data_IF_749004418466
#
_entry.id   IF_749004418466
#
_cell.length_a   1.000
_cell.length_b   1.000
_cell.length_c   1.000
_cell.angle_alpha   90.00
_cell.angle_beta   90.00
_cell.angle_gamma   90.00
#
_symmetry.space_group_name_H-M   'P 1'
#
loop_
_entity.id
_entity.type
_entity.pdbx_description
1 polymer ?
#
# COMPACT_ATOMS: atom_id res chain seq x y z
N UNK A 1 2.30 19.70 9.62
CA UNK A 1 2.18 19.52 10.15
C UNK A 1 1.71 18.28 10.71
N UNK A 2 1.51 17.96 11.16
CA UNK A 2 1.29 16.60 11.96
C UNK A 2 1.29 15.69 11.32
N UNK A 3 0.61 15.33 9.74
CA UNK A 3 0.29 14.52 8.98
C UNK A 3 0.67 13.81 9.26
N UNK A 4 2.45 13.40 9.14
CA UNK A 4 3.10 12.41 8.62
C UNK A 4 2.55 10.97 8.44
N UNK A 5 1.86 11.25 9.46
CA UNK A 5 1.43 9.39 9.38
C UNK A 5 -0.04 9.17 8.81
N UNK A 6 -0.13 10.37 7.95
CA UNK A 6 -1.11 9.79 6.56
C UNK A 6 -0.51 10.56 5.23
N UNK A 7 0.73 10.23 5.53
CA UNK A 7 1.47 10.78 4.13
C UNK A 7 1.89 9.30 3.58
N UNK A 8 0.81 7.77 3.79
CA UNK A 8 1.52 7.18 2.92
C UNK A 8 1.21 7.22 1.53
N UNK A 9 0.89 8.11 0.76
CA UNK A 9 0.07 7.59 -0.63
C UNK A 9 1.66 8.47 -1.08
N UNK A 10 2.42 9.04 -0.39
CA UNK A 10 3.60 9.24 -1.02
C UNK A 10 4.80 8.16 -1.21
N UNK A 11 4.07 6.83 -0.47
CA UNK A 11 5.59 6.21 -0.43
C UNK A 11 4.60 5.09 -1.35
N UNK A 12 6.25 4.79 -1.68
CA UNK A 12 5.92 3.36 -2.74
C UNK A 12 6.29 1.87 -2.17
N UNK A 13 5.34 0.89 -2.44
CA UNK A 13 5.07 -0.40 -1.75
C UNK A 13 5.93 -1.30 -2.68
N UNK A 14 6.41 -2.27 -1.89
CA UNK A 14 7.67 -3.33 -2.07
C UNK A 14 7.37 -4.79 -1.58
N UNK A 15 7.15 -5.62 -2.38
CA UNK A 15 7.12 -6.81 -1.88
C UNK A 15 8.57 -7.09 -1.27
N UNK A 16 8.68 -7.61 -0.56
CA UNK A 16 9.73 -7.73 -0.33
C UNK A 16 10.16 -9.39 -0.67
N UNK A 17 9.05 -10.08 -0.97
CA UNK A 17 8.91 -11.93 -1.16
C UNK A 17 9.07 -11.72 -2.23
N UNK A 18 9.37 -11.28 -3.49
CA UNK A 18 9.38 -10.85 -5.13
C UNK A 18 10.32 -9.78 -5.04
N UNK A 19 10.34 -8.82 -4.32
CA UNK A 19 11.11 -7.42 -4.69
C UNK A 19 10.38 -6.49 -5.91
N UNK A 20 9.11 -6.87 -5.77
CA UNK A 20 8.34 -6.54 -6.68
C UNK A 20 7.70 -5.30 -6.41
N UNK A 21 7.64 -4.20 -7.42
CA UNK A 21 6.95 -2.56 -6.94
C UNK A 21 5.64 -3.07 -7.01
N UNK A 22 4.70 -2.70 -5.80
CA UNK A 22 3.36 -2.57 -6.04
C UNK A 22 3.14 -1.34 -6.55
N UNK A 23 3.41 -0.28 -6.70
CA UNK A 23 2.95 0.77 -6.63
C UNK A 23 2.74 1.61 -5.46
N UNK A 24 2.53 3.10 -5.66
CA UNK A 24 2.11 3.91 -4.17
C UNK A 24 1.19 3.89 -3.85
N UNK A 25 0.86 3.68 -2.62
CA UNK A 25 -0.45 3.71 -1.90
C UNK A 25 -1.76 4.11 -2.35
N UNK A 26 -2.64 3.49 -2.86
CA UNK A 26 -4.09 4.61 -3.15
C UNK A 26 -4.79 4.96 -2.31
N UNK A 27 -5.08 4.38 -1.40
CA UNK A 27 -5.83 4.37 -0.03
C UNK A 27 -4.84 3.53 1.06
N UNK A 28 -5.76 4.03 2.01
CA UNK A 28 -5.91 3.51 3.65
C UNK A 28 -6.64 3.58 4.01
N UNK A 29 -6.95 1.92 5.17
CA UNK A 29 -7.95 1.74 5.54
C UNK A 29 -7.47 2.17 7.02
N UNK A 30 -8.40 2.10 7.93
CA UNK A 30 -8.40 2.49 9.32
C UNK A 30 -9.83 2.37 10.32
N UNK A 31 -9.62 1.61 11.34
CA UNK A 31 -10.79 1.61 12.03
C UNK A 31 -11.38 2.86 12.76
N UNK A 32 -12.49 2.93 12.76
CA UNK A 32 -12.96 4.02 13.33
C UNK A 32 -12.76 4.29 14.50
N UNK A 33 -12.84 2.82 15.38
CA UNK A 33 -12.70 3.32 16.45
C UNK A 33 -11.51 3.64 17.30
N UNK A 34 -11.18 2.80 16.73
CA UNK A 34 -9.16 2.44 17.23
C UNK A 34 -8.31 3.34 16.61
N UNK A 35 -8.90 4.43 15.57
CA UNK A 35 -8.17 4.93 14.57
C UNK A 35 -6.85 4.53 14.19
N UNK A 36 -6.76 3.31 14.73
CA UNK A 36 -5.21 2.32 13.57
C UNK A 36 -5.85 2.08 12.19
N UNK A 37 -4.73 1.89 11.12
CA UNK A 37 -4.74 1.91 10.20
C UNK A 37 -4.79 0.38 10.24
N UNK A 38 -5.61 -0.62 9.48
CA UNK A 38 -5.74 -1.94 9.38
C UNK A 38 -5.13 -2.19 7.93
N UNK A 39 -5.17 -1.69 7.18
CA UNK A 39 -4.62 -2.13 5.46
C UNK A 39 -4.23 -0.96 4.98
N UNK A 40 -3.99 -1.22 3.59
CA UNK A 40 -3.44 0.01 3.34
C UNK A 40 -3.91 -0.75 1.55
N UNK A 41 -3.95 -0.15 0.56
CA UNK A 41 -4.78 -0.53 -0.81
C UNK A 41 -3.72 0.03 -1.74
N UNK A 42 -3.43 -0.70 -2.48
CA UNK A 42 -1.84 -0.36 -3.77
C UNK A 42 -2.28 -1.30 -5.11
N UNK A 43 -2.27 -0.19 -6.25
CA UNK A 43 -2.88 -0.92 -7.26
C UNK A 43 -2.08 -2.43 -7.72
N UNK A 44 -1.38 -2.78 -7.37
CA UNK A 44 -0.72 -3.91 -7.68
C UNK A 44 -0.18 -4.39 -8.85
N UNK A 45 -1.25 -4.44 -9.89
CA UNK A 45 -0.44 -4.52 -11.46
C UNK A 45 0.42 -3.10 -12.24
N UNK A 46 1.69 -2.90 -12.12
CA UNK A 46 1.96 -1.79 -13.37
C UNK A 46 2.35 -2.63 -14.46
N UNK A 47 1.05 -3.41 -14.76
CA UNK A 47 1.04 -3.97 -16.49
C UNK A 47 -0.08 -3.08 -16.96
N UNK A 48 0.35 -2.27 -17.81
CA UNK A 48 -1.07 -1.54 -18.35
C UNK A 48 -1.72 -2.10 -19.31
N UNK A 49 -1.52 -3.60 -19.40
CA UNK A 49 -2.85 -4.22 -20.35
C UNK A 49 -3.65 -4.74 -19.47
N UNK A 50 -3.48 -4.92 -18.26
CA UNK A 50 -4.09 -5.25 -17.53
C UNK A 50 -5.18 -4.08 -16.54
N UNK A 51 -4.56 -2.87 -16.33
CA UNK A 51 -5.23 -1.84 -16.05
C UNK A 51 -6.41 -1.51 -16.91
N UNK A 52 -6.04 -1.76 -18.09
CA UNK A 52 -7.07 -1.54 -19.01
C UNK A 52 -8.30 -2.22 -19.26
N UNK A 53 -8.10 -3.77 -18.58
CA UNK A 53 -9.15 -4.50 -18.30
C UNK A 53 -10.05 -4.45 -17.52
N UNK A 54 -9.41 -4.70 -15.98
CA UNK A 54 -9.48 -4.50 -14.62
C UNK A 54 -9.49 -3.41 -14.23
N UNK A 55 -10.36 -2.74 -14.06
CA UNK A 55 -10.25 -1.38 -12.81
C UNK A 55 -10.28 -1.83 -11.31
N UNK A 56 -10.12 -3.09 -11.11
CA UNK A 56 -10.06 -4.08 -9.54
C UNK A 56 -9.04 -4.79 -9.76
N UNK A 57 -7.66 -4.50 -9.83
CA UNK A 57 -6.86 -5.25 -9.26
C UNK A 57 -6.01 -4.68 -8.33
N UNK A 58 -6.91 -3.54 -7.04
CA UNK A 58 -6.74 -3.61 -5.85
C UNK A 58 -6.09 -4.35 -5.11
N UNK A 59 -4.54 -4.22 -4.51
CA UNK A 59 -4.29 -4.73 -3.60
C UNK A 59 -4.88 -4.79 -2.26
N UNK A 60 -5.03 -5.13 -1.63
CA UNK A 60 -5.48 -4.80 0.31
C UNK A 60 -4.32 -5.53 0.76
N UNK A 61 -3.68 -4.72 1.51
CA UNK A 61 -2.53 -4.93 2.00
C UNK A 61 -2.81 -5.06 3.65
N UNK A 62 -2.95 -6.56 4.43
CA UNK A 62 -3.29 -6.19 5.69
C UNK A 62 -2.10 -5.55 6.91
N UNK A 63 -2.86 -4.49 7.86
CA UNK A 63 -1.27 -3.75 8.71
C UNK A 63 -0.19 -5.09 8.78
N UNK A 64 -0.53 -5.84 9.34
CA UNK A 64 0.25 -6.93 9.93
C UNK A 64 1.31 -7.47 8.59
N UNK A 65 1.22 -7.70 7.78
CA UNK A 65 2.00 -7.55 6.46
C UNK A 65 2.88 -6.94 6.13
N UNK A 66 3.01 -5.70 6.70
CA UNK A 66 3.58 -4.32 6.75
C UNK A 66 5.06 -4.87 7.52
N UNK A 67 5.99 -4.76 7.19
CA UNK A 67 7.53 -5.29 7.65
C UNK A 67 8.43 -3.49 8.08
N UNK A 68 8.05 -3.25 7.23
CA UNK A 68 8.75 -1.70 7.08
C UNK A 68 8.39 -0.22 6.94
N UNK A 69 8.34 0.75 7.37
CA UNK A 69 7.67 1.92 6.81
C UNK A 69 9.10 3.40 6.72
N UNK A 70 9.54 3.11 5.31
CA UNK A 70 10.10 4.28 5.44
C UNK A 70 9.87 5.95 4.86
N UNK A 71 11.00 6.54 4.99
CA UNK A 71 10.24 7.54 4.33
C UNK A 71 9.83 7.73 3.04
N UNK A 72 10.24 7.02 2.21
CA UNK A 72 9.79 6.80 0.63
C UNK A 72 9.34 5.45 -0.10
N UNK A 73 9.33 4.73 1.32
CA UNK A 73 8.96 3.07 0.75
C UNK A 73 8.55 2.42 2.08
N UNK A 74 7.64 1.43 1.64
CA UNK A 74 6.73 0.53 2.71
C UNK A 74 7.35 -1.01 1.96
N UNK A 75 7.82 -1.74 2.94
CA UNK A 75 8.27 -2.88 2.99
C UNK A 75 7.32 -3.78 2.95
N UNK A 76 6.71 -4.51 2.27
CA UNK A 76 5.55 -5.73 2.83
C UNK A 76 5.86 -7.26 2.16
N UNK A 77 5.49 -8.05 3.19
CA UNK A 77 5.42 -9.54 2.83
C UNK A 77 4.65 -10.37 2.30
N UNK A 78 3.55 -10.60 1.52
CA UNK A 78 2.91 -10.96 1.16
C UNK A 78 3.00 -11.85 0.11
#
# INVERSE_FOLDING_TARGET
>A
MGDKGLDFKHKEVINISDAKRLGYVQDVCADLETGKITSIIVPGSTNKFMSLFSSNNDIVIPWEKIRCIGEDLILVEI
#
